data_IF_530274267665
#
_entry.id   IF_530274267665
#
_cell.length_a   1.000
_cell.length_b   1.000
_cell.length_c   1.000
_cell.angle_alpha   90.00
_cell.angle_beta   90.00
_cell.angle_gamma   90.00
#
_symmetry.space_group_name_H-M   'P 1'
#
loop_
_entity.id
_entity.type
_entity.pdbx_description
1 polymer ?
#
# COMPACT_ATOMS: atom_id res chain seq x y z
N UNK A 1 19.62 -12.66 24.96
CA UNK A 1 18.10 -13.36 24.61
C UNK A 1 18.07 -14.51 24.85
N UNK A 2 17.53 -15.17 25.79
CA UNK A 2 17.30 -16.54 25.94
C UNK A 2 15.99 -16.83 25.06
N UNK A 3 16.11 -17.27 24.00
CA UNK A 3 14.88 -18.03 22.88
C UNK A 3 14.46 -18.78 23.49
N UNK A 4 13.03 -18.90 23.48
CA UNK A 4 12.45 -19.93 23.57
C UNK A 4 11.53 -20.24 22.78
N UNK A 5 11.77 -21.73 22.58
CA UNK A 5 10.85 -22.71 21.66
C UNK A 5 9.09 -23.04 22.38
N UNK A 6 8.18 -22.47 21.90
CA UNK A 6 7.14 -22.73 22.15
C UNK A 6 6.00 -23.34 21.32
N UNK A 7 6.11 -24.86 21.38
CA UNK A 7 4.77 -25.85 20.43
C UNK A 7 3.21 -25.14 20.85
N UNK A 8 2.57 -25.51 19.43
CA UNK A 8 1.42 -25.15 19.25
C UNK A 8 0.24 -25.11 20.41
N UNK A 9 0.52 -26.07 21.31
CA UNK A 9 -0.70 -26.19 22.22
C UNK A 9 0.36 -25.62 23.95
N UNK A 10 1.09 -24.69 23.69
CA UNK A 10 1.90 -24.22 24.73
C UNK A 10 1.86 -22.38 25.21
N UNK A 11 1.51 -22.02 26.10
CA UNK A 11 2.19 -20.89 26.02
C UNK A 11 3.14 -20.62 27.19
N UNK A 12 3.75 -19.32 27.20
CA UNK A 12 4.76 -19.13 28.34
C UNK A 12 4.58 -18.06 29.20
N UNK A 13 4.83 -18.08 30.34
CA UNK A 13 4.34 -16.75 31.03
C UNK A 13 5.87 -16.51 31.46
N UNK A 14 5.84 -15.25 31.12
CA UNK A 14 7.21 -14.58 32.09
C UNK A 14 7.50 -13.11 32.53
N UNK A 15 8.41 -13.17 33.14
CA UNK A 15 8.89 -12.02 33.90
C UNK A 15 10.05 -11.28 33.74
N UNK A 16 10.06 -10.14 33.40
CA UNK A 16 11.43 -9.53 33.05
C UNK A 16 11.76 -9.53 34.58
N UNK A 17 13.24 -9.49 34.96
CA UNK A 17 14.65 -9.61 35.77
C UNK A 17 14.33 -7.82 36.70
N UNK A 18 13.55 -7.17 35.97
CA UNK A 18 13.40 -5.65 36.44
C UNK A 18 12.17 -5.82 37.13
N UNK A 19 11.01 -6.92 36.97
CA UNK A 19 9.74 -6.82 37.35
C UNK A 19 9.62 -6.58 38.81
N UNK A 20 7.91 -6.04 39.12
CA UNK A 20 8.13 -6.38 40.74
C UNK A 20 8.04 -7.78 41.26
N UNK A 21 8.37 -7.95 42.55
CA UNK A 21 9.03 -8.78 42.86
C UNK A 21 8.17 -10.06 43.32
N UNK A 22 6.93 -9.34 43.70
CA UNK A 22 5.57 -10.45 43.69
C UNK A 22 4.89 -11.33 42.25
N UNK A 23 5.28 -10.50 41.15
CA UNK A 23 4.96 -11.43 40.04
C UNK A 23 6.21 -12.28 39.92
N UNK A 24 7.99 -12.01 40.02
CA UNK A 24 8.49 -12.65 40.05
C UNK A 24 8.59 -13.68 40.65
N UNK A 25 8.38 -13.72 42.02
CA UNK A 25 8.39 -14.66 42.68
C UNK A 25 7.06 -15.81 42.88
N UNK A 26 5.98 -15.07 42.57
CA UNK A 26 5.12 -15.56 42.36
C UNK A 26 5.52 -17.36 41.05
N UNK A 27 6.03 -16.37 39.95
CA UNK A 27 6.45 -17.84 38.80
C UNK A 27 7.27 -18.49 39.78
N UNK A 28 8.56 -17.60 40.17
CA UNK A 28 10.04 -18.58 40.80
C UNK A 28 9.78 -19.86 41.80
N UNK A 29 8.47 -19.65 42.49
CA UNK A 29 7.90 -20.36 43.75
C UNK A 29 6.59 -21.52 43.18
N UNK A 30 6.46 -21.63 41.83
CA UNK A 30 6.06 -22.38 41.13
C UNK A 30 6.70 -23.49 41.22
N UNK A 31 5.76 -24.61 41.92
CA UNK A 31 6.22 -26.05 41.56
C UNK A 31 6.27 -26.89 40.24
N UNK A 32 7.45 -27.38 39.46
CA UNK A 32 6.91 -27.96 38.47
C UNK A 32 6.20 -29.34 38.07
N UNK A 33 4.90 -29.04 37.48
CA UNK A 33 3.62 -29.85 37.20
C UNK A 33 2.62 -29.30 38.14
N UNK A 34 2.48 -28.54 38.59
CA UNK A 34 1.76 -27.26 39.13
C UNK A 34 0.49 -27.78 38.09
N UNK A 35 -0.64 -27.64 38.60
CA UNK A 35 -1.91 -27.25 37.70
C UNK A 35 -2.09 -25.46 37.84
N UNK A 36 -1.99 -24.85 36.66
CA UNK A 36 -2.22 -23.26 37.17
C UNK A 36 -3.47 -22.81 36.26
N UNK A 37 -4.34 -22.43 37.02
CA UNK A 37 -5.53 -21.71 36.01
C UNK A 37 -5.52 -20.50 35.99
N UNK A 38 -5.82 -19.20 35.28
CA UNK A 38 -5.30 -17.99 34.55
C UNK A 38 -6.72 -17.41 34.17
N UNK A 39 -6.82 -15.83 34.88
CA UNK A 39 -8.47 -15.75 33.99
C UNK A 39 -7.76 -14.25 32.60
N UNK A 40 -8.33 -14.29 32.05
CA UNK A 40 -7.95 -13.03 31.45
C UNK A 40 -9.46 -11.62 31.25
N UNK A 41 -9.35 -11.12 32.14
CA UNK A 41 -10.73 -9.98 32.23
C UNK A 41 -10.21 -9.05 31.64
N UNK A 42 -11.32 -8.33 30.76
CA UNK A 42 -11.46 -7.00 30.38
C UNK A 42 -11.62 -6.11 31.16
N UNK A 43 -11.46 -4.83 31.20
CA UNK A 43 -11.47 -3.54 32.03
C UNK A 43 -13.07 -3.22 31.81
N UNK A 44 -14.25 -2.89 32.26
CA UNK A 44 -15.29 -2.40 32.52
C UNK A 44 -15.50 -1.76 31.10
N UNK A 45 -16.60 -1.98 30.16
CA UNK A 45 -17.26 -1.81 29.38
C UNK A 45 -15.96 -2.40 27.67
N UNK A 46 -15.11 -3.10 27.72
CA UNK A 46 -14.43 -4.09 27.25
C UNK A 46 -15.12 -5.24 26.84
N UNK A 47 -16.07 -5.62 27.92
CA UNK A 47 -16.23 -7.21 28.06
C UNK A 47 -16.89 -7.84 26.77
N UNK A 48 -17.92 -7.04 26.10
CA UNK A 48 -18.25 -8.00 24.66
C UNK A 48 -18.03 -6.90 23.60
N UNK A 49 -16.52 -6.42 23.71
CA UNK A 49 -15.55 -6.00 22.41
C UNK A 49 -14.79 -7.38 21.78
N UNK A 50 -15.37 -7.54 20.40
CA UNK A 50 -14.49 -8.86 19.38
C UNK A 50 -13.09 -8.57 19.17
N UNK A 51 -12.51 -6.99 18.97
CA UNK A 51 -11.20 -6.63 18.39
C UNK A 51 -11.29 -5.07 19.13
N UNK A 52 -9.86 -5.71 20.04
CA UNK A 52 -9.51 -3.94 20.11
C UNK A 52 -7.99 -3.83 19.36
N UNK A 53 -7.24 -2.80 18.88
CA UNK A 53 -6.48 -2.19 18.51
C UNK A 53 -5.77 -0.80 19.35
N UNK A 54 -4.72 -0.69 20.19
CA UNK A 54 -3.97 0.58 20.67
C UNK A 54 -3.91 1.55 19.57
N UNK A 55 -4.25 2.82 19.75
CA UNK A 55 -3.83 3.82 19.10
C UNK A 55 -2.58 4.64 20.23
N UNK A 56 -1.68 5.01 19.12
CA UNK A 56 -0.59 6.11 20.09
C UNK A 56 -1.36 7.39 20.29
N UNK A 57 -1.87 7.88 19.56
CA UNK A 57 -2.13 9.45 19.61
C UNK A 57 -3.89 9.15 19.24
N UNK A 58 -5.09 9.68 19.63
CA UNK A 58 -6.04 10.72 19.15
C UNK A 58 -5.78 11.95 18.20
N UNK A 59 -5.90 11.86 16.99
CA UNK A 59 -5.61 13.09 16.05
C UNK A 59 -6.51 14.06 16.36
N UNK A 60 -7.96 13.60 16.14
CA UNK A 60 -9.35 14.08 16.19
C UNK A 60 -10.00 13.79 17.39
N UNK A 61 -11.14 14.14 17.52
CA UNK A 61 -12.16 14.22 18.16
C UNK A 61 -13.25 15.08 18.00
N UNK A 62 -14.74 14.45 17.58
CA UNK A 62 -15.98 15.26 17.14
C UNK A 62 -15.63 16.23 15.87
N UNK A 63 -14.71 16.12 14.95
CA UNK A 63 -14.52 16.79 13.74
C UNK A 63 -13.20 17.51 14.30
N UNK A 64 -12.79 17.89 15.52
CA UNK A 64 -11.69 18.39 15.62
C UNK A 64 -10.44 18.23 15.86
N UNK A 65 -9.59 18.74 15.21
CA UNK A 65 -8.04 18.20 15.42
C UNK A 65 -7.53 18.32 16.85
N UNK A 66 -6.80 17.18 17.57
CA UNK A 66 -6.18 17.54 18.80
C UNK A 66 -5.25 18.71 19.20
N UNK A 67 -4.91 19.41 20.10
CA UNK A 67 -3.90 20.55 19.94
C UNK A 67 -2.52 19.72 21.15
N UNK A 68 -1.52 20.19 20.90
CA UNK A 68 -0.39 19.73 21.68
C UNK A 68 0.23 18.36 21.00
N UNK A 69 -0.27 17.71 20.01
CA UNK A 69 0.14 16.40 19.71
C UNK A 69 1.84 16.95 18.96
N UNK A 70 2.44 15.65 19.47
CA UNK A 70 3.79 15.51 19.25
C UNK A 70 4.80 16.03 17.99
N UNK A 71 5.46 16.81 18.12
CA UNK A 71 6.43 17.27 16.62
C UNK A 71 6.64 15.96 16.01
N UNK A 72 6.63 16.33 14.72
CA UNK A 72 7.67 15.38 13.77
C UNK A 72 7.14 15.13 12.61
N UNK A 73 8.05 14.84 11.30
CA UNK A 73 7.39 14.32 10.07
C UNK A 73 7.81 13.41 10.09
N UNK A 74 7.30 12.26 9.80
CA UNK A 74 7.53 10.75 9.52
C UNK A 74 6.53 9.83 8.35
N UNK A 75 6.67 9.29 7.84
CA UNK A 75 5.43 7.80 7.67
C UNK A 75 4.76 7.95 8.56
N UNK A 76 3.38 7.31 8.11
CA UNK A 76 1.81 7.97 9.08
C UNK A 76 1.01 6.10 8.91
N UNK A 77 0.72 5.68 9.76
CA UNK A 77 -0.58 4.69 9.70
C UNK A 77 -1.45 5.78 10.65
N UNK A 78 -3.25 6.03 9.88
CA UNK A 78 -4.43 6.75 10.79
C UNK A 78 -5.37 5.69 10.30
N UNK A 79 -6.15 5.40 11.46
CA UNK A 79 -8.09 5.06 11.07
C UNK A 79 -8.47 6.44 11.45
N UNK A 80 -9.62 6.70 10.41
CA UNK A 80 -10.50 7.66 10.53
C UNK A 80 -11.50 6.96 10.44
N UNK A 81 -13.01 7.54 11.51
CA UNK A 81 -14.78 7.24 11.50
C UNK A 81 -14.63 8.47 11.55
N UNK A 82 -15.91 8.15 10.28
CA UNK A 82 -17.24 9.24 9.70
C UNK A 82 -18.50 9.01 10.31
N UNK A 83 -19.10 10.21 10.72
CA UNK A 83 -20.28 10.32 11.13
C UNK A 83 -21.49 8.90 11.52
N UNK A 84 -21.39 8.45 9.94
CA UNK A 84 -21.81 7.29 9.56
C UNK A 84 -21.68 6.43 9.45
N UNK A 85 -20.54 6.00 10.31
CA UNK A 85 -20.07 4.67 11.10
C UNK A 85 -18.39 4.38 9.99
N UNK A 86 -18.62 5.05 8.44
CA UNK A 86 -17.31 4.65 7.42
C UNK A 86 -16.17 5.06 7.87
N UNK A 87 -15.16 3.38 8.12
CA UNK A 87 -14.22 3.88 8.68
C UNK A 87 -12.76 4.35 6.92
N UNK A 88 -11.77 4.76 7.45
CA UNK A 88 -10.92 5.42 6.43
C UNK A 88 -9.42 5.19 6.91
N UNK A 89 -8.86 4.18 6.21
CA UNK A 89 -7.51 3.61 7.05
C UNK A 89 -6.29 4.90 5.83
N UNK A 90 -5.77 5.37 6.53
CA UNK A 90 -5.03 6.11 5.70
C UNK A 90 -3.27 5.92 6.38
N UNK A 91 -2.60 5.56 5.23
CA UNK A 91 -0.85 5.71 5.04
C UNK A 91 -0.79 6.95 4.42
N UNK A 92 0.59 7.54 4.89
CA UNK A 92 1.65 8.34 4.26
C UNK A 92 2.88 8.06 4.66
N UNK A 93 3.61 7.87 2.92
CA UNK A 93 4.90 7.36 2.78
C UNK A 93 5.86 8.40 3.67
N UNK A 94 7.06 8.27 3.81
CA UNK A 94 7.84 9.20 4.60
C UNK A 94 9.33 8.85 4.49
N UNK A 95 10.25 9.44 4.87
CA UNK A 95 11.61 9.25 5.33
C UNK A 95 12.02 8.79 3.94
N UNK A 96 12.02 9.10 3.06
CA UNK A 96 12.28 8.78 1.43
C UNK A 96 12.33 9.93 0.43
N UNK A 97 14.00 10.90 0.94
CA UNK A 97 14.88 12.07 -0.18
C UNK A 97 14.17 11.84 -1.67
N UNK A 98 13.52 12.76 -1.61
CA UNK A 98 13.07 13.21 -3.28
C UNK A 98 11.52 12.58 -3.33
N UNK A 99 10.88 12.06 -2.77
CA UNK A 99 9.71 11.39 -3.02
C UNK A 99 8.31 11.77 -1.36
N UNK A 100 8.96 11.33 -0.19
CA UNK A 100 8.12 12.37 0.63
C UNK A 100 8.34 12.12 1.83
N UNK A 101 9.01 13.24 2.60
CA UNK A 101 8.88 13.39 3.89
C UNK A 101 8.45 12.73 4.81
N UNK A 102 6.96 12.73 4.45
CA UNK A 102 5.96 12.27 5.52
C UNK A 102 5.37 13.47 6.05
N UNK A 103 4.26 13.21 7.51
CA UNK A 103 3.42 13.71 7.67
C UNK A 103 3.61 14.19 9.07
N UNK A 104 3.97 15.27 9.93
CA UNK A 104 3.25 15.77 11.37
C UNK A 104 1.76 14.94 11.42
N UNK A 105 1.51 14.75 12.64
CA UNK A 105 0.68 14.08 13.79
C UNK A 105 -0.58 14.93 13.11
N UNK A 106 -0.37 16.65 13.54
CA UNK A 106 -1.56 17.79 13.05
C UNK A 106 -1.94 17.63 11.61
N UNK A 107 -1.07 17.63 10.48
CA UNK A 107 -1.55 17.67 9.19
C UNK A 107 -2.38 16.04 8.75
N UNK A 108 -1.86 15.33 9.46
CA UNK A 108 -2.92 13.92 9.66
C UNK A 108 -4.33 13.87 9.42
N UNK A 109 -4.25 14.58 10.82
CA UNK A 109 -5.76 14.78 11.83
C UNK A 109 -6.34 15.98 10.77
N UNK A 110 -5.79 16.68 10.50
CA UNK A 110 -6.43 17.92 9.53
C UNK A 110 -7.07 17.02 8.37
N UNK A 111 -6.20 16.38 7.51
CA UNK A 111 -6.24 15.67 6.39
C UNK A 111 -7.40 14.51 6.24
N UNK A 112 -7.20 13.90 7.58
CA UNK A 112 -8.95 12.71 7.54
C UNK A 112 -10.07 14.04 8.25
N UNK A 113 -9.63 14.93 8.55
CA UNK A 113 -11.14 15.71 9.19
C UNK A 113 -11.34 16.42 7.87
N UNK A 114 -10.52 16.87 6.54
CA UNK A 114 -11.23 17.36 5.69
C UNK A 114 -12.04 16.32 4.58
N UNK A 115 -11.32 14.52 4.71
CA UNK A 115 -12.05 13.11 4.13
C UNK A 115 -13.73 13.15 4.94
N UNK A 116 -13.94 14.17 6.16
CA UNK A 116 -15.43 13.75 6.86
C UNK A 116 -14.96 12.77 8.01
N UNK A 117 -14.21 12.36 8.60
CA UNK A 117 -13.41 11.79 9.96
C UNK A 117 -14.31 13.03 10.91
N UNK A 118 -14.88 11.98 11.81
CA UNK A 118 -15.13 13.02 13.12
C UNK A 118 -14.24 12.43 14.21
N UNK A 119 -13.51 11.01 14.30
CA UNK A 119 -12.57 10.75 15.30
C UNK A 119 -11.79 10.11 14.35
N UNK A 120 -10.48 10.47 14.69
CA UNK A 120 -8.62 10.14 14.01
C UNK A 120 -7.99 9.58 15.06
N UNK A 121 -7.59 8.23 14.79
CA UNK A 121 -6.81 7.66 15.60
C UNK A 121 -5.31 7.26 14.76
N UNK A 122 -4.46 7.75 15.37
CA UNK A 122 -2.90 7.29 14.75
C UNK A 122 -2.13 5.70 15.22
N UNK A 123 -1.86 5.00 14.84
CA UNK A 123 -1.57 3.65 14.90
C UNK A 123 -0.04 3.91 15.07
N UNK A 124 0.82 2.74 15.10
CA UNK A 124 2.50 2.90 14.55
C UNK A 124 3.02 3.16 13.00
N UNK A 125 3.91 3.80 13.24
CA UNK A 125 4.41 4.37 11.95
C UNK A 125 5.50 4.24 11.80
N UNK A 126 6.25 4.81 10.57
CA UNK A 126 7.60 5.18 10.27
C UNK A 126 7.68 3.92 9.54
N UNK A 127 8.83 3.02 9.48
CA UNK A 127 9.14 1.84 8.61
C UNK A 127 8.05 0.89 8.99
N UNK A 128 6.62 0.83 10.04
CA UNK A 128 5.55 -0.22 10.18
C UNK A 128 4.66 0.45 9.42
N UNK A 129 4.76 1.87 8.78
CA UNK A 129 3.74 2.20 7.60
C UNK A 129 3.99 1.29 6.14
N UNK A 130 2.97 0.66 6.33
CA UNK A 130 2.65 -0.58 5.34
C UNK A 130 1.19 -1.03 5.27
N UNK A 131 0.11 -0.46 3.61
CA UNK A 131 -0.70 -0.64 3.52
C UNK A 131 -0.54 -2.06 2.19
N UNK A 132 -1.20 -3.24 2.20
CA UNK A 132 -1.80 -3.84 1.18
C UNK A 132 -3.48 -4.55 0.87
N UNK A 133 -3.44 -4.50 0.07
CA UNK A 133 -4.56 -4.34 -0.80
C UNK A 133 -5.29 -5.81 -1.64
N UNK A 134 -5.73 -6.48 -2.11
CA UNK A 134 -6.05 -7.30 -2.83
C UNK A 134 -6.54 -6.77 -3.71
N UNK A 135 -6.53 -6.26 -4.87
CA UNK A 135 -7.16 -6.13 -5.68
C UNK A 135 -7.81 -6.72 -7.25
N UNK A 136 -9.14 -6.51 -7.85
CA UNK A 136 -9.89 -7.41 -8.38
C UNK A 136 -9.19 -8.16 -9.06
N UNK A 137 -7.62 -8.19 -9.54
CA UNK A 137 -7.15 -8.71 -10.91
C UNK A 137 -6.32 -9.68 -10.05
N UNK A 138 -6.17 -9.64 -8.68
CA UNK A 138 -5.22 -10.55 -8.02
C UNK A 138 -5.94 -11.33 -6.51
N UNK A 139 -5.21 -12.94 -6.77
CA UNK A 139 -5.99 -13.49 -5.27
C UNK A 139 -5.08 -13.11 -4.11
N UNK A 140 -4.10 -12.66 -4.24
CA UNK A 140 -2.75 -11.95 -3.40
C UNK A 140 -2.80 -10.43 -3.02
N UNK A 141 -2.68 -10.10 -2.22
CA UNK A 141 -2.97 -8.54 -1.01
C UNK A 141 -1.67 -8.29 -1.49
N UNK A 142 -0.79 -7.13 -2.47
CA UNK A 142 0.53 -6.71 -2.48
C UNK A 142 0.23 -4.79 -1.94
N UNK A 143 1.36 -4.83 -1.15
CA UNK A 143 1.52 -3.46 -0.93
C UNK A 143 1.67 -2.10 -2.03
N UNK A 144 0.77 -1.56 -1.39
CA UNK A 144 0.03 -0.22 -2.39
C UNK A 144 0.51 0.78 -2.15
N UNK A 145 1.66 1.36 -0.86
CA UNK A 145 2.39 2.10 -0.87
C UNK A 145 4.27 2.25 -0.80
N UNK A 146 4.99 3.16 -0.39
CA UNK A 146 6.54 2.44 -0.40
C UNK A 146 6.99 2.82 0.56
N UNK A 147 6.77 1.69 1.39
CA UNK A 147 7.28 2.00 3.02
C UNK A 147 8.70 2.39 2.90
N UNK A 148 9.20 3.03 3.83
CA UNK A 148 10.45 3.44 4.26
C UNK A 148 11.58 2.19 4.51
N UNK A 149 10.91 0.94 5.07
CA UNK A 149 11.40 -0.02 5.31
C UNK A 149 10.77 -1.10 4.64
N UNK A 150 11.92 -2.09 4.08
CA UNK A 150 11.09 -3.11 3.24
C UNK A 150 11.41 -4.14 4.30
N UNK A 151 9.77 -5.22 4.30
CA UNK A 151 10.12 -6.31 4.87
C UNK A 151 10.26 -6.16 6.25
N UNK A 152 9.58 -4.70 7.04
CA UNK A 152 9.42 -4.62 8.14
C UNK A 152 8.91 -6.07 9.12
N UNK A 153 9.11 -6.84 9.77
CA UNK A 153 8.57 -7.60 10.86
C UNK A 153 7.87 -6.58 11.55
N UNK A 154 6.18 -7.12 11.65
CA UNK A 154 5.35 -6.02 12.94
C UNK A 154 4.86 -7.35 13.86
N UNK A 155 4.30 -7.07 15.12
CA UNK A 155 3.66 -8.07 15.89
C UNK A 155 2.50 -8.46 15.86
N UNK A 156 1.90 -7.19 15.05
CA UNK A 156 0.41 -7.57 15.11
C UNK A 156 0.03 -6.50 13.67
N UNK A 157 -0.85 -6.67 13.00
CA UNK A 157 -1.85 -6.12 11.71
C UNK A 157 -3.35 -5.95 11.90
N UNK A 158 -3.63 -4.95 11.10
CA UNK A 158 -5.19 -5.03 10.90
C UNK A 158 -5.80 -5.78 9.43
N UNK A 159 -6.24 -6.38 9.89
CA UNK A 159 -6.97 -7.49 8.04
C UNK A 159 -8.62 -6.74 8.14
N UNK A 160 -9.10 -6.46 6.84
CA UNK A 160 -10.56 -6.30 6.62
C UNK A 160 -10.42 -7.22 5.72
N UNK A 161 -11.39 -8.47 5.95
CA UNK A 161 -11.42 -9.64 5.75
C UNK A 161 -13.77 -9.44 4.26
N UNK A 162 -13.34 -9.53 3.32
CA UNK A 162 -15.03 -9.32 2.81
C UNK A 162 -15.14 -10.83 3.05
N UNK A 163 -16.46 -11.34 3.62
CA UNK A 163 -16.83 -12.24 3.83
C UNK A 163 -18.39 -12.46 2.26
N UNK A 164 -18.49 -11.57 1.81
CA UNK A 164 -19.43 -12.27 0.83
C UNK A 164 -19.22 -12.61 -0.49
N UNK A 165 -20.44 -13.28 -0.89
CA UNK A 165 -20.37 -14.37 -1.94
C UNK A 165 -20.46 -13.29 -2.96
N UNK A 166 -20.34 -14.15 -4.18
CA UNK A 166 -20.58 -13.35 -5.46
C UNK A 166 -22.01 -13.27 -5.76
N UNK A 167 -22.09 -11.77 -5.78
CA UNK A 167 -23.88 -11.42 -6.38
C UNK A 167 -24.33 -11.96 -7.60
N UNK A 168 -23.04 -12.42 -8.95
CA UNK A 168 -23.77 -12.45 -9.87
C UNK A 168 -24.05 -11.37 -10.79
N UNK A 169 -24.10 -9.96 -10.41
CA UNK A 169 -24.47 -8.89 -10.91
C UNK A 169 -23.50 -8.26 -10.93
N UNK A 170 -22.61 -7.77 -12.50
CA UNK A 170 -21.82 -6.58 -12.89
C UNK A 170 -21.88 -5.35 -11.97
N UNK A 171 -21.43 -4.50 -11.44
CA UNK A 171 -21.56 -3.25 -10.96
C UNK A 171 -20.54 -2.06 -11.61
N UNK A 172 -18.99 -2.71 -11.61
CA UNK A 172 -18.49 -1.90 -12.85
C UNK A 172 -17.45 -2.73 -13.60
N UNK A 173 -16.24 -2.22 -14.14
CA UNK A 173 -15.08 -2.71 -14.54
C UNK A 173 -13.80 -2.02 -13.82
N UNK A 174 -12.97 -2.70 -12.70
CA UNK A 174 -11.39 -2.60 -12.56
C UNK A 174 -10.66 -2.65 -13.90
N UNK A 175 -10.11 -1.37 -14.16
CA UNK A 175 -9.41 -1.31 -14.96
C UNK A 175 -7.89 -1.11 -14.40
N UNK A 176 -6.35 -1.39 -14.58
CA UNK A 176 -5.26 -1.44 -14.46
C UNK A 176 -4.66 -1.61 -15.37
N UNK A 177 -3.44 -0.08 -15.51
CA UNK A 177 -2.18 -0.71 -16.63
C UNK A 177 -1.11 -1.14 -16.14
N UNK A 178 -0.50 -1.76 -16.60
CA UNK A 178 0.74 -2.09 -15.68
C UNK A 178 2.07 -1.11 -15.35
N UNK A 179 1.54 -0.01 -15.45
CA UNK A 179 2.05 1.31 -15.05
C UNK A 179 1.35 2.33 -15.34
N UNK A 180 0.76 3.41 -14.05
CA UNK A 180 0.70 4.61 -14.39
C UNK A 180 1.23 5.69 -14.74
N UNK A 181 2.64 5.96 -14.75
CA UNK A 181 3.59 6.38 -15.67
C UNK A 181 4.41 5.75 -16.76
N UNK A 182 4.37 6.19 -17.91
CA UNK A 182 4.75 5.86 -19.01
C UNK A 182 5.50 7.08 -19.59
N UNK A 183 6.53 6.66 -20.55
CA UNK A 183 7.41 7.39 -21.53
C UNK A 183 6.79 7.68 -22.00
N UNK A 184 6.40 8.77 -22.23
CA UNK A 184 5.18 9.38 -23.87
C UNK A 184 5.73 8.20 -25.30
N UNK A 185 5.31 7.54 -25.94
CA UNK A 185 5.47 6.99 -27.12
C UNK A 185 6.22 5.64 -26.86
N UNK A 186 5.13 5.12 -25.55
CA UNK A 186 5.71 3.63 -24.72
C UNK A 186 4.56 2.70 -25.10
N UNK A 187 4.70 1.70 -25.18
CA UNK A 187 3.20 0.65 -24.64
C UNK A 187 3.33 0.18 -23.43
N UNK A 188 2.23 0.07 -22.87
CA UNK A 188 1.87 -0.29 -21.66
C UNK A 188 0.33 -1.90 -21.74
N UNK A 189 0.80 -2.60 -20.94
CA UNK A 189 -0.66 -3.35 -20.96
C UNK A 189 -1.62 -2.73 -19.38
N UNK A 190 -2.69 -3.25 -19.96
CA UNK A 190 -3.80 -2.56 -20.01
C UNK A 190 -4.73 -4.04 -19.49
N UNK A 191 -4.99 -4.24 -17.99
CA UNK A 191 -5.76 -5.21 -17.65
C UNK A 191 -7.28 -5.09 -17.21
N UNK A 192 -8.42 -5.82 -17.71
CA UNK A 192 -9.66 -5.22 -17.31
C UNK A 192 -9.98 -6.83 -16.50
N UNK A 193 -10.80 -6.81 -15.36
CA UNK A 193 -11.73 -7.22 -14.46
C UNK A 193 -13.01 -6.91 -14.14
N UNK A 194 -14.18 -7.51 -14.35
CA UNK A 194 -15.37 -7.30 -13.95
C UNK A 194 -15.35 -7.29 -12.64
N UNK A 195 -16.08 -6.28 -11.76
CA UNK A 195 -16.53 -6.85 -10.59
C UNK A 195 -18.25 -6.50 -10.07
N UNK A 196 -17.94 -7.60 -9.30
CA UNK A 196 -20.05 -7.47 -9.00
C UNK A 196 -20.41 -6.42 -7.85
N UNK A 197 -21.46 -6.23 -7.96
CA UNK A 197 -21.93 -5.48 -6.54
C UNK A 197 -21.56 -5.51 -5.15
N UNK A 198 -21.10 -6.95 -4.66
CA UNK A 198 -20.78 -7.32 -3.64
C UNK A 198 -18.74 -7.27 -3.62
N UNK A 199 -18.34 -6.51 -4.49
CA UNK A 199 -17.26 -6.28 -4.79
C UNK A 199 -16.33 -7.35 -5.41
N UNK A 200 -16.82 -8.66 -5.80
CA UNK A 200 -16.55 -10.18 -6.05
C UNK A 200 -15.87 -9.45 -7.35
N UNK A 201 -14.93 -9.96 -7.75
CA UNK A 201 -14.30 -10.31 -9.26
C UNK A 201 -15.00 -11.16 -10.48
N UNK A 202 -15.31 -10.92 -10.98
CA UNK A 202 -16.03 -12.02 -12.37
C UNK A 202 -15.65 -11.68 -13.41
N UNK A 203 -15.86 -12.38 -14.42
CA UNK A 203 -15.79 -12.55 -16.24
C UNK A 203 -16.99 -11.73 -16.65
N UNK A 204 -16.50 -10.81 -17.30
CA UNK A 204 -17.22 -10.02 -18.38
C UNK A 204 -17.36 -9.48 -19.66
N UNK A 205 -18.15 -9.40 -20.51
CA UNK A 205 -17.53 -8.98 -21.69
C UNK A 205 -17.39 -7.53 -21.58
N UNK A 206 -16.31 -6.51 -22.27
CA UNK A 206 -16.66 -5.47 -21.88
C UNK A 206 -16.01 -5.12 -23.66
N UNK A 207 -15.86 -4.02 -23.87
CA UNK A 207 -15.04 -2.66 -25.06
C UNK A 207 -14.04 -2.14 -24.26
N UNK A 208 -12.57 -1.82 -24.77
CA UNK A 208 -12.18 -1.35 -24.32
C UNK A 208 -11.34 0.35 -25.54
N UNK A 209 -11.24 1.56 -24.63
CA UNK A 209 -11.32 2.44 -25.41
C UNK A 209 -10.29 3.30 -24.85
N UNK A 210 -9.08 4.43 -25.69
CA UNK A 210 -8.46 4.88 -24.80
C UNK A 210 -8.72 6.66 -25.43
N UNK A 211 -9.08 7.88 -24.87
CA UNK A 211 -8.74 8.99 -24.98
C UNK A 211 -7.93 9.48 -26.01
N UNK A 212 -6.65 8.85 -26.13
CA UNK A 212 -5.65 8.90 -27.54
C UNK A 212 -4.65 7.98 -27.20
N UNK A 213 -3.83 7.87 -28.07
CA UNK A 213 -2.95 6.95 -28.72
C UNK A 213 -3.64 5.57 -29.38
N UNK A 214 -3.10 4.66 -29.25
CA UNK A 214 -3.82 3.03 -30.24
C UNK A 214 -3.87 2.15 -28.78
N UNK A 215 -5.07 1.65 -29.08
CA UNK A 215 -4.83 0.66 -28.22
C UNK A 215 -5.60 -0.66 -28.87
N UNK A 216 -4.86 -1.68 -29.17
CA UNK A 216 -4.66 -2.68 -29.26
C UNK A 216 -4.69 -4.38 -28.48
N UNK A 217 -5.27 -5.28 -28.23
CA UNK A 217 -4.98 -6.60 -27.65
C UNK A 217 -4.67 -6.36 -26.36
N UNK A 218 -5.53 -5.36 -25.94
CA UNK A 218 -5.13 -4.50 -24.35
C UNK A 218 -3.78 -4.35 -23.96
N UNK A 219 -3.06 -3.68 -25.28
CA UNK A 219 -1.57 -2.62 -24.75
C UNK A 219 -2.24 -1.45 -26.02
N UNK A 220 -1.53 -0.67 -24.45
CA UNK A 220 -2.07 0.73 -24.82
C UNK A 220 -0.74 1.44 -25.17
N UNK A 221 -0.48 2.14 -26.94
CA UNK A 221 0.56 3.00 -26.63
C UNK A 221 0.23 4.43 -27.21
N UNK A 222 0.95 5.04 -25.73
CA UNK A 222 0.73 6.47 -25.46
C UNK A 222 1.06 7.59 -26.96
N UNK A 223 0.75 8.51 -27.14
CA UNK A 223 1.05 9.46 -27.65
C UNK A 223 2.27 9.69 -27.46
N UNK A 224 3.07 9.99 -28.53
CA UNK A 224 4.79 10.51 -28.23
C UNK A 224 4.44 12.26 -27.81
N UNK A 225 3.48 12.82 -28.00
CA UNK A 225 3.34 14.40 -27.40
C UNK A 225 3.08 14.40 -25.70
N UNK A 226 3.18 13.12 -25.54
CA UNK A 226 2.35 13.03 -23.84
C UNK A 226 1.38 13.05 -23.20
N UNK A 227 0.94 13.25 -22.45
CA UNK A 227 -0.34 13.71 -21.61
C UNK A 227 -1.06 12.67 -20.88
N UNK A 228 -2.17 12.95 -20.09
CA UNK A 228 -2.92 12.11 -19.89
C UNK A 228 -4.12 11.03 -20.68
N UNK A 229 -3.66 10.16 -20.63
CA UNK A 229 -4.60 9.40 -21.49
C UNK A 229 -5.36 8.41 -20.53
N UNK A 230 -6.89 8.57 -20.20
CA UNK A 230 -7.83 7.43 -20.14
C UNK A 230 -8.64 6.50 -20.63
N UNK A 231 -7.95 5.37 -20.08
CA UNK A 231 -8.55 3.75 -20.81
C UNK A 231 -10.06 3.57 -19.76
N UNK A 232 -10.85 3.23 -20.48
CA UNK A 232 -11.96 3.13 -20.40
C UNK A 232 -12.55 1.65 -20.79
N UNK A 233 -12.77 0.88 -19.77
CA UNK A 233 -13.50 -0.44 -20.71
C UNK A 233 -15.62 -0.13 -20.16
N UNK A 234 -16.25 -0.81 -21.04
CA UNK A 234 -17.63 -1.00 -20.84
C UNK A 234 -18.04 -1.66 -21.17
N UNK A 235 -19.12 -2.58 -20.87
CA UNK A 235 -20.20 -3.41 -21.09
C UNK A 235 -21.44 -3.21 -20.50
N UNK A 236 -22.53 -4.03 -20.49
CA UNK A 236 -23.85 -4.22 -20.06
C UNK A 236 -24.38 -3.23 -19.56
N UNK A 237 -23.82 -1.73 -19.71
CA UNK A 237 -23.93 -0.56 -19.17
C UNK A 237 -23.30 -0.55 -17.79
N UNK A 238 -22.42 -0.98 -17.14
CA UNK A 238 -21.31 -0.51 -16.27
C UNK A 238 -20.04 -0.25 -17.22
N UNK A 239 -19.28 0.56 -16.50
CA UNK A 239 -17.76 1.07 -16.52
C UNK A 239 -16.76 1.04 -15.71
N UNK A 240 -15.82 1.29 -15.76
CA UNK A 240 -14.58 1.52 -15.50
C UNK A 240 -13.36 2.08 -15.94
N UNK A 241 -12.37 3.45 -15.47
CA UNK A 241 -11.38 3.41 -16.62
C UNK A 241 -10.27 3.93 -15.39
N UNK A 242 -8.80 3.60 -15.72
CA UNK A 242 -8.19 3.98 -15.50
C UNK A 242 -7.10 5.73 -15.94
N UNK A 243 -6.23 6.04 -15.83
CA UNK A 243 -5.66 7.43 -16.39
C UNK A 243 -3.71 6.61 -16.33
N UNK A 244 -3.33 6.88 -17.54
CA UNK A 244 -1.78 6.77 -17.96
C UNK A 244 -1.28 7.68 -18.06
N UNK A 245 -0.59 8.55 -17.12
CA UNK A 245 0.40 9.44 -17.39
C UNK A 245 1.83 9.54 -18.22
N UNK A 246 1.22 9.80 -19.74
CA UNK A 246 2.66 9.72 -20.64
C UNK A 246 3.42 10.68 -20.69
N UNK A 247 4.83 10.71 -20.25
CA UNK A 247 5.49 12.02 -19.77
C UNK A 247 6.39 12.32 -21.13
N UNK A 248 6.45 13.25 -21.50
CA UNK A 248 7.45 13.65 -22.51
C UNK A 248 8.54 14.23 -22.08
N UNK A 249 8.44 14.69 -21.14
CA UNK A 249 10.05 15.48 -20.53
C UNK A 249 10.38 14.85 -19.11
N UNK A 250 10.79 13.95 -19.62
CA UNK A 250 11.12 13.17 -18.06
C UNK A 250 12.55 13.89 -17.22
N UNK A 251 12.95 13.85 -16.31
CA UNK A 251 13.83 14.26 -15.54
C UNK A 251 15.35 13.81 -15.75
N UNK A 252 15.34 12.67 -16.09
CA UNK A 252 16.93 12.19 -16.25
C UNK A 252 16.49 10.91 -17.28
N UNK A 253 17.50 11.02 -18.38
CA UNK A 253 17.65 9.37 -19.23
C UNK A 253 18.60 8.67 -18.71
N UNK A 254 18.48 7.49 -18.59
CA UNK A 254 19.48 6.66 -18.03
C UNK A 254 20.03 5.50 -19.36
N UNK A 255 20.76 4.95 -19.21
CA UNK A 255 21.30 4.06 -20.08
C UNK A 255 22.52 2.70 -19.13
N UNK A 256 22.04 1.56 -19.48
CA UNK A 256 23.11 0.61 -18.96
C UNK A 256 23.06 -0.39 -19.95
N UNK A 257 24.06 -1.00 -19.46
CA UNK A 257 24.42 -2.29 -19.94
C UNK A 257 24.03 -3.54 -18.75
N UNK A 258 23.29 -4.41 -18.95
CA UNK A 258 22.99 -5.05 -17.82
C UNK A 258 22.43 -4.04 -16.69
N UNK A 259 22.66 -4.47 -15.51
CA UNK A 259 22.50 -3.62 -14.29
C UNK A 259 23.57 -2.55 -14.27
N UNK A 260 24.67 -2.41 -14.91
CA UNK A 260 25.14 -0.92 -14.29
C UNK A 260 25.04 -0.04 -15.42
N UNK A 261 24.96 1.64 -14.58
CA UNK A 261 24.59 2.60 -15.37
C UNK A 261 25.87 3.06 -16.20
N UNK A 262 25.84 3.38 -17.51
CA UNK A 262 26.66 3.98 -18.42
C UNK A 262 26.95 5.52 -18.35
N UNK A 263 27.83 5.99 -18.60
CA UNK A 263 28.01 7.10 -18.87
C UNK A 263 29.18 7.74 -20.34
N UNK A 264 29.71 6.93 -20.01
CA UNK A 264 30.74 5.94 -21.44
C UNK A 264 30.95 4.64 -21.39
N UNK A 265 30.79 4.07 -22.82
CA UNK A 265 31.16 2.30 -23.27
C UNK A 265 32.28 2.39 -24.43
N UNK A 266 32.84 1.47 -23.88
CA UNK A 266 34.11 0.95 -24.44
C UNK A 266 33.93 -0.24 -25.13
N UNK A 267 34.14 -0.21 -26.98
CA UNK A 267 33.68 -1.98 -26.84
C UNK A 267 35.21 -2.15 -28.01
N UNK A 268 34.37 -3.34 -27.95
CA UNK A 268 35.57 -4.42 -28.93
C UNK A 268 35.20 -4.26 -30.80
N UNK A 269 35.99 -3.98 -31.71
CA UNK A 269 35.11 -3.90 -33.23
C UNK A 269 34.77 -5.48 -33.35
N UNK A 270 33.45 -5.17 -33.76
CA UNK A 270 32.67 -6.68 -34.01
C UNK A 270 31.97 -7.01 -32.83
N UNK A 271 32.38 -6.71 -31.62
CA UNK A 271 31.36 -7.39 -30.33
C UNK A 271 30.09 -6.55 -30.34
N UNK A 272 28.95 -7.66 -30.25
CA UNK A 272 27.70 -6.88 -29.76
C UNK A 272 27.56 -7.05 -28.09
N UNK A 273 27.07 -5.44 -28.23
CA UNK A 273 26.57 -5.25 -26.53
C UNK A 273 24.89 -4.91 -26.68
N UNK A 274 24.27 -4.93 -25.80
CA UNK A 274 22.93 -4.96 -25.50
C UNK A 274 22.59 -3.79 -24.52
N UNK A 275 22.23 -2.13 -25.04
CA UNK A 275 21.84 -1.53 -23.88
C UNK A 275 20.73 -1.71 -23.53
N UNK A 276 20.00 -0.65 -22.39
CA UNK A 276 18.67 -0.77 -22.37
C UNK A 276 18.86 0.98 -21.66
N UNK A 277 17.88 1.53 -22.65
CA UNK A 277 17.32 2.98 -21.63
C UNK A 277 16.31 2.94 -21.32
N UNK A 278 16.30 3.99 -20.07
CA UNK A 278 15.36 4.07 -19.00
C UNK A 278 14.88 5.78 -18.48
N UNK A 279 14.02 5.66 -18.46
CA UNK A 279 13.56 7.48 -17.88
C UNK A 279 13.06 7.56 -16.75
N UNK A 280 13.50 8.74 -15.66
CA UNK A 280 13.03 8.96 -14.50
C UNK A 280 12.05 9.97 -14.85
N UNK A 281 11.18 10.54 -14.07
CA UNK A 281 10.18 11.69 -13.95
C UNK A 281 10.01 11.83 -12.31
N UNK A 282 10.21 13.37 -11.93
CA UNK A 282 9.25 13.15 -10.09
C UNK A 282 10.33 11.92 -9.13
N UNK A 283 11.27 11.64 -9.36
CA UNK A 283 12.27 10.29 -8.67
C UNK A 283 11.27 9.00 -8.95
N UNK A 284 10.04 8.80 -9.60
CA UNK A 284 9.72 7.44 -10.61
C UNK A 284 10.36 6.96 -11.97
N UNK A 285 10.70 5.81 -11.97
CA UNK A 285 11.49 5.20 -12.91
C UNK A 285 9.94 5.06 -13.71
N UNK A 286 10.05 5.29 -15.28
CA UNK A 286 8.76 5.51 -15.70
C UNK A 286 8.25 4.29 -16.73
N UNK A 287 8.05 3.53 -16.95
CA UNK A 287 7.70 2.33 -17.27
C UNK A 287 7.80 2.90 -19.40
N UNK A 288 8.80 2.21 -20.11
CA UNK A 288 9.39 2.48 -20.85
C UNK A 288 9.98 1.63 -22.10
N UNK A 289 9.54 1.17 -23.29
CA UNK A 289 9.85 0.67 -24.33
C UNK A 289 11.25 1.68 -25.40
N UNK A 290 11.73 0.63 -26.07
CA UNK A 290 12.66 1.03 -26.75
C UNK A 290 12.10 2.32 -28.13
N UNK A 291 11.01 1.78 -28.51
CA UNK A 291 10.48 2.68 -29.57
C UNK A 291 10.22 4.09 -28.93
N UNK A 292 10.27 4.25 -27.78
CA UNK A 292 10.43 6.07 -27.01
C UNK A 292 11.74 6.71 -26.44
N UNK A 293 12.55 5.61 -27.37
CA UNK A 293 13.70 6.59 -27.38
C UNK A 293 14.28 6.51 -29.22
N UNK A 294 14.97 7.79 -29.14
CA UNK A 294 15.79 8.29 -30.32
C UNK A 294 17.05 8.09 -29.80
N UNK A 295 17.87 6.80 -30.66
CA UNK A 295 19.49 6.51 -30.74
C UNK A 295 20.25 6.98 -32.17
N UNK A 296 21.17 8.15 -31.32
CA UNK A 296 22.18 8.85 -31.89
C UNK A 296 23.75 8.79 -32.15
#
# INVERSE_FOLDING_TARGET
TTVTSIQPDQIVLSANANADAYYTNALRNLPVGSEVTFTVTANSGWEDVDYAVGALYCLAQDGAVTSGLAAGVNPRTAVGQKADGTLVFYTIDGRRSGYSIGASLTQVGQRLVELGCETVLCLDGGGSTNLAVTTPDSTDASIINRPSETNRKVTNQIFLVASNRSSGRLDHFYVKAASDYVLAGSSVAVNVTGVDTNYIPMDADYDLSASAGTLENGMLTTPASGGDVTVTASGRGSRGSTVVHAIRTPDTLTLKNGTASLTTLTVTPGSKTTLTAGAVWNHLTLAADARAFTWS
#
